data_IF_579256009434
#
_entry.id   IF_579256009434
#
_cell.length_a   1.000
_cell.length_b   1.000
_cell.length_c   1.000
_cell.angle_alpha   90.00
_cell.angle_beta   90.00
_cell.angle_gamma   90.00
#
_symmetry.space_group_name_H-M   'P 1'
#
loop_
_entity.id
_entity.type
_entity.pdbx_description
1 polymer ?
#
# COMPACT_ATOMS: atom_id res chain seq x y z
N UNK A 1 -40.91 24.09 -27.58
CA UNK A 1 -40.01 22.56 -27.54
C UNK A 1 -39.57 22.64 -26.48
N UNK A 2 -39.23 21.83 -25.80
CA UNK A 2 -38.90 21.88 -24.33
C UNK A 2 -37.62 21.44 -23.97
N UNK A 3 -36.93 22.98 -23.90
CA UNK A 3 -35.26 22.92 -23.59
C UNK A 3 -35.26 21.56 -23.00
N UNK A 4 -34.25 20.95 -23.10
CA UNK A 4 -33.34 19.74 -22.47
C UNK A 4 -32.77 20.17 -21.16
N UNK A 5 -33.11 19.73 -20.05
CA UNK A 5 -32.38 20.54 -18.66
C UNK A 5 -31.05 19.52 -18.83
N UNK A 6 -30.14 20.31 -18.75
CA UNK A 6 -28.58 19.82 -18.41
C UNK A 6 -28.74 19.31 -17.01
N UNK A 7 -28.37 17.86 -17.03
CA UNK A 7 -27.99 17.32 -16.00
C UNK A 7 -26.87 17.90 -15.74
N UNK A 8 -27.17 19.01 -13.86
CA UNK A 8 -26.03 19.57 -13.44
C UNK A 8 -24.56 18.35 -12.62
N UNK A 9 -23.68 18.16 -13.33
CA UNK A 9 -23.59 16.83 -12.21
C UNK A 9 -21.75 17.44 -11.58
N UNK A 10 -23.16 18.17 -10.37
CA UNK A 10 -22.77 18.26 -9.17
C UNK A 10 -22.91 17.75 -7.86
N UNK A 11 -22.25 17.73 -6.74
CA UNK A 11 -22.46 17.79 -5.64
C UNK A 11 -22.48 18.68 -4.57
N UNK A 12 -23.34 19.29 -4.00
CA UNK A 12 -23.33 19.74 -2.70
C UNK A 12 -22.42 19.60 -1.92
N UNK A 13 -21.78 20.17 -1.18
CA UNK A 13 -20.97 20.14 -0.47
C UNK A 13 -21.67 20.34 1.22
N UNK A 14 -22.04 21.81 0.99
CA UNK A 14 -22.42 22.43 2.34
C UNK A 14 -22.86 24.01 1.77
N UNK A 15 -24.06 24.69 2.32
CA UNK A 15 -23.93 25.72 2.73
C UNK A 15 -23.50 26.81 3.76
N UNK A 16 -22.79 28.12 3.23
CA UNK A 16 -22.40 28.88 4.20
C UNK A 16 -22.42 30.21 3.89
N UNK A 17 -22.70 31.10 5.04
CA UNK A 17 -22.99 32.56 5.18
C UNK A 17 -21.42 32.91 4.73
N UNK A 18 -21.47 33.76 3.77
CA UNK A 18 -20.58 34.70 3.53
C UNK A 18 -21.08 35.96 2.74
N UNK A 19 -19.96 36.84 2.66
CA UNK A 19 -20.10 38.37 1.56
C UNK A 19 -20.23 37.48 0.06
N UNK A 20 -21.08 37.70 -0.90
CA UNK A 20 -21.08 36.77 -2.14
C UNK A 20 -20.28 38.01 -2.74
N UNK A 21 -19.30 37.92 -3.54
CA UNK A 21 -18.73 38.99 -4.32
C UNK A 21 -19.86 39.00 -5.69
N UNK A 22 -20.36 38.14 -6.07
CA UNK A 22 -21.28 38.33 -7.37
C UNK A 22 -22.62 39.27 -6.62
N UNK A 23 -23.69 39.08 -5.58
CA UNK A 23 -24.16 40.19 -5.54
C UNK A 23 -24.12 41.26 -4.23
N UNK A 24 -23.08 41.08 -4.13
CA UNK A 24 -22.40 42.22 -2.70
C UNK A 24 -23.37 42.08 -1.11
N UNK A 25 -24.37 40.59 -1.03
CA UNK A 25 -24.58 40.85 -0.19
C UNK A 25 -24.12 39.56 1.03
N UNK A 26 -24.70 39.84 1.72
CA UNK A 26 -24.05 38.50 2.90
C UNK A 26 -25.41 37.49 3.07
N UNK A 27 -25.42 36.71 2.53
CA UNK A 27 -25.86 35.22 2.38
C UNK A 27 -25.43 33.94 2.28
N UNK A 28 -26.25 33.13 2.48
CA UNK A 28 -26.06 31.29 1.97
C UNK A 28 -26.42 31.24 0.63
N UNK A 29 -24.23 30.65 0.35
CA UNK A 29 -23.55 30.09 -0.43
C UNK A 29 -23.87 28.73 -0.77
N UNK A 30 -24.22 28.11 -1.69
CA UNK A 30 -23.63 26.77 -1.97
C UNK A 30 -22.35 26.26 -2.53
N UNK A 31 -21.40 25.69 -1.59
CA UNK A 31 -20.42 25.03 -2.01
C UNK A 31 -20.33 23.83 -2.43
N UNK A 32 -20.39 23.77 -3.65
CA UNK A 32 -20.40 22.89 -4.58
C UNK A 32 -19.05 21.92 -5.62
N UNK A 33 -19.71 20.97 -5.39
CA UNK A 33 -18.01 19.92 -6.51
C UNK A 33 -18.45 19.47 -7.60
N UNK A 34 -17.23 19.46 -8.30
CA UNK A 34 -17.64 18.88 -9.87
C UNK A 34 -16.05 18.12 -10.51
N UNK A 35 -16.49 17.44 -11.28
CA UNK A 35 -15.19 16.73 -12.17
C UNK A 35 -14.81 17.81 -13.30
N UNK A 36 -13.79 18.23 -12.82
CA UNK A 36 -12.68 19.37 -14.01
C UNK A 36 -11.97 19.11 -14.92
N UNK A 37 -11.32 19.34 -15.90
CA UNK A 37 -10.00 19.03 -16.36
C UNK A 37 -9.16 20.20 -16.99
N UNK A 38 -7.92 20.20 -16.48
CA UNK A 38 -6.65 21.05 -16.66
C UNK A 38 -5.59 20.44 -16.71
N UNK A 39 -4.58 21.63 -17.49
CA UNK A 39 -3.43 20.99 -17.71
C UNK A 39 -2.46 21.26 -16.61
N UNK A 40 -1.45 20.16 -16.45
CA UNK A 40 -0.27 20.15 -15.34
C UNK A 40 1.02 19.44 -16.40
N UNK A 41 1.78 20.42 -16.49
CA UNK A 41 2.91 20.29 -16.79
C UNK A 41 2.57 19.07 -17.99
N UNK A 42 1.94 19.87 -19.40
CA UNK A 42 1.15 19.32 -20.56
C UNK A 42 0.78 18.80 -20.54
N UNK A 43 0.28 17.97 -19.39
CA UNK A 43 -0.96 16.50 -19.35
C UNK A 43 -2.33 17.18 -19.09
N UNK A 44 -3.42 16.65 -19.36
CA UNK A 44 -4.69 17.20 -18.85
C UNK A 44 -4.78 15.90 -18.01
N UNK A 45 -5.36 16.26 -16.85
CA UNK A 45 -5.15 15.75 -15.53
C UNK A 45 -7.16 16.46 -15.32
N UNK A 46 -7.80 15.66 -14.69
CA UNK A 46 -9.35 15.42 -14.28
C UNK A 46 -9.20 15.19 -12.50
N UNK A 47 -9.84 16.42 -12.11
CA UNK A 47 -9.51 16.61 -10.33
C UNK A 47 -11.18 16.74 -10.23
N UNK A 48 -11.32 16.60 -8.50
CA UNK A 48 -12.28 17.38 -8.07
C UNK A 48 -12.04 19.06 -7.88
N UNK A 49 -12.95 19.62 -8.26
CA UNK A 49 -12.82 21.09 -8.43
C UNK A 49 -14.07 21.05 -7.59
N UNK A 50 -13.69 22.27 -6.28
CA UNK A 50 -14.97 22.95 -5.46
C UNK A 50 -14.86 24.43 -5.92
N UNK A 51 -16.38 25.27 -6.00
CA UNK A 51 -16.64 26.41 -6.36
C UNK A 51 -17.98 26.64 -5.37
N UNK A 52 -18.51 27.85 -5.72
CA UNK A 52 -19.10 28.54 -4.49
C UNK A 52 -20.22 28.66 -5.85
N UNK A 53 -21.39 28.86 -5.54
CA UNK A 53 -22.75 29.10 -6.24
C UNK A 53 -23.82 29.82 -5.52
N UNK A 54 -24.40 30.89 -5.86
CA UNK A 54 -24.98 32.12 -5.68
C UNK A 54 -26.46 32.12 -5.96
N UNK A 55 -27.42 31.56 -5.56
CA UNK A 55 -28.66 31.48 -5.51
C UNK A 55 -29.17 32.46 -6.13
N UNK A 56 -28.80 33.68 -6.02
CA UNK A 56 -29.60 35.76 -5.62
C UNK A 56 -29.17 36.34 -6.83
N UNK A 57 -27.98 35.91 -7.67
CA UNK A 57 -27.18 36.38 -8.92
C UNK A 57 -27.98 36.14 -9.57
N UNK A 58 -28.38 37.83 -10.49
CA UNK A 58 -29.40 37.38 -11.74
C UNK A 58 -28.22 37.46 -12.72
N UNK A 59 -26.83 37.10 -12.86
CA UNK A 59 -26.43 37.21 -14.02
C UNK A 59 -25.86 35.87 -14.38
N UNK A 60 -25.52 35.65 -15.65
CA UNK A 60 -25.39 34.42 -16.58
C UNK A 60 -24.74 33.56 -15.73
N UNK A 61 -23.67 33.87 -15.06
CA UNK A 61 -22.35 33.35 -14.39
C UNK A 61 -22.91 33.35 -12.90
N UNK A 62 -22.91 32.51 -12.39
CA UNK A 62 -23.53 32.35 -10.59
C UNK A 62 -23.06 31.75 -9.93
N UNK A 63 -21.40 31.14 -10.65
CA UNK A 63 -20.23 30.32 -9.95
C UNK A 63 -19.04 31.47 -9.36
N UNK A 64 -18.52 31.13 -8.22
CA UNK A 64 -17.40 32.04 -8.07
C UNK A 64 -16.39 31.02 -7.32
N UNK A 65 -15.29 31.63 -7.14
CA UNK A 65 -14.35 30.52 -6.26
C UNK A 65 -13.73 31.59 -5.13
N UNK A 66 -12.69 31.68 -4.32
CA UNK A 66 -11.79 32.15 -3.75
C UNK A 66 -10.65 32.25 -3.83
N UNK A 67 -9.68 32.78 -3.40
CA UNK A 67 -8.08 32.43 -3.73
C UNK A 67 -7.66 31.32 -2.19
N UNK A 68 -8.88 30.67 -1.35
CA UNK A 68 -8.92 29.57 -0.48
C UNK A 68 -9.05 28.50 -1.19
N UNK A 69 -10.07 28.36 -2.35
CA UNK A 69 -10.85 27.71 -2.80
C UNK A 69 -9.90 27.09 -4.41
N UNK A 70 -9.21 28.03 -5.09
CA UNK A 70 -8.24 28.07 -6.10
C UNK A 70 -7.34 27.77 -5.39
N UNK A 71 -6.86 27.92 -4.67
CA UNK A 71 -5.32 26.81 -4.08
C UNK A 71 -5.71 25.41 -3.82
N UNK A 72 -6.79 25.14 -2.92
CA UNK A 72 -7.57 23.78 -3.06
C UNK A 72 -7.33 22.98 -4.26
N UNK A 73 -8.00 23.79 -4.90
CA UNK A 73 -8.28 23.38 -6.74
C UNK A 73 -7.29 22.88 -7.45
N UNK A 74 -5.99 23.81 -7.37
CA UNK A 74 -4.75 23.70 -8.10
C UNK A 74 -4.11 22.38 -7.29
N UNK A 75 -4.24 22.63 -5.86
CA UNK A 75 -3.27 21.65 -5.44
C UNK A 75 -4.38 20.01 -5.85
N UNK A 76 -5.57 19.66 -6.14
CA UNK A 76 -6.49 18.55 -5.73
C UNK A 76 -5.67 18.44 -7.68
N UNK A 77 -5.79 19.21 -8.51
CA UNK A 77 -4.94 19.06 -9.74
C UNK A 77 -3.62 18.38 -9.68
N UNK A 78 -2.78 19.07 -8.74
CA UNK A 78 -1.29 18.37 -8.84
C UNK A 78 -1.34 17.26 -8.20
N UNK A 79 -2.30 16.81 -7.40
CA UNK A 79 -2.65 15.64 -6.16
C UNK A 79 -2.83 14.76 -7.34
N UNK A 80 -3.55 14.79 -8.72
CA UNK A 80 -4.27 13.98 -9.08
C UNK A 80 -2.39 13.67 -10.30
N UNK A 81 -2.23 14.66 -10.89
CA UNK A 81 -1.02 14.36 -11.83
C UNK A 81 0.14 13.63 -11.05
N UNK A 82 0.39 14.01 -9.36
CA UNK A 82 1.44 12.94 -8.89
C UNK A 82 1.00 11.62 -8.92
N UNK A 83 -0.26 11.21 -8.30
CA UNK A 83 -0.49 9.75 -8.54
C UNK A 83 -0.60 9.38 -9.98
N UNK A 84 -0.91 9.93 -11.16
CA UNK A 84 -0.47 9.06 -12.52
C UNK A 84 0.92 9.04 -12.74
N UNK A 85 1.70 10.30 -12.26
CA UNK A 85 3.14 9.46 -12.27
C UNK A 85 3.91 8.79 -11.13
N UNK A 86 3.06 8.44 -9.96
CA UNK A 86 3.79 7.49 -9.29
C UNK A 86 4.48 7.98 -8.13
N UNK A 87 4.15 9.81 -8.29
CA UNK A 87 4.79 10.32 -7.41
C UNK A 87 3.79 10.46 -5.70
N UNK A 88 4.62 11.02 -5.35
CA UNK A 88 3.91 11.03 -3.34
C UNK A 88 3.22 12.39 -3.84
N UNK A 89 1.69 12.15 -3.20
CA UNK A 89 0.94 13.20 -2.65
C UNK A 89 1.52 14.66 -1.79
N UNK A 90 0.85 15.64 -1.69
CA UNK A 90 1.24 16.56 -0.70
C UNK A 90 0.88 16.21 0.45
N UNK A 91 -0.40 15.38 0.88
CA UNK A 91 -0.75 14.70 1.87
C UNK A 91 0.43 13.73 2.62
N UNK A 92 0.90 12.93 1.62
CA UNK A 92 1.79 12.00 1.86
C UNK A 92 3.37 12.42 2.56
N UNK A 93 3.55 13.76 1.71
CA UNK A 93 4.56 14.04 2.28
C UNK A 93 4.32 15.03 3.63
N UNK A 94 3.54 15.57 3.49
CA UNK A 94 2.65 15.96 5.27
C UNK A 94 2.64 14.70 6.39
N UNK A 95 2.74 13.38 5.59
CA UNK A 95 2.71 12.26 6.92
C UNK A 95 3.68 11.80 7.17
N UNK A 96 4.86 11.85 5.68
CA UNK A 96 6.40 11.91 6.35
C UNK A 96 6.37 12.29 7.30
N UNK A 97 6.79 13.84 6.91
CA UNK A 97 7.34 15.12 8.41
C UNK A 97 6.70 14.68 9.31
N UNK A 98 5.21 14.14 9.40
CA UNK A 98 4.69 14.06 10.97
C UNK A 98 5.28 13.29 11.20
N UNK A 99 5.60 11.43 10.75
CA UNK A 99 6.16 10.79 11.30
C UNK A 99 7.52 11.06 12.26
N UNK A 100 8.08 11.96 12.00
CA UNK A 100 9.42 12.26 12.81
C UNK A 100 9.13 14.06 13.80
N UNK A 101 7.94 14.33 13.92
CA UNK A 101 7.78 15.22 14.26
C UNK A 101 8.09 16.58 13.95
N UNK A 102 8.77 16.53 13.01
CA UNK A 102 9.43 17.87 12.03
C UNK A 102 8.46 18.69 11.53
N UNK A 103 9.19 20.20 11.82
CA UNK A 103 8.35 21.06 11.36
C UNK A 103 8.80 20.98 9.27
N UNK A 104 7.64 22.00 8.67
CA UNK A 104 8.32 21.97 7.55
C UNK A 104 10.17 22.21 7.32
N UNK A 105 10.12 23.23 7.54
CA UNK A 105 11.93 24.04 8.31
C UNK A 105 12.60 23.21 8.35
N UNK A 106 12.27 21.97 9.58
CA UNK A 106 13.03 20.83 10.55
C UNK A 106 13.65 19.79 9.02
N UNK A 107 12.47 19.65 8.52
CA UNK A 107 12.72 18.36 7.20
C UNK A 107 13.62 18.53 6.71
N UNK A 108 13.62 19.97 5.69
CA UNK A 108 14.18 20.55 4.91
C UNK A 108 15.58 20.70 6.02
N UNK A 109 15.82 21.19 6.37
CA UNK A 109 17.66 21.02 6.73
C UNK A 109 18.11 20.12 7.21
N UNK A 110 17.16 18.46 7.73
CA UNK A 110 17.43 17.30 7.64
C UNK A 110 18.24 16.74 6.58
N UNK A 111 17.42 17.07 5.34
CA UNK A 111 17.63 16.62 3.76
C UNK A 111 18.84 17.46 3.14
N UNK A 112 19.28 18.94 3.71
CA UNK A 112 20.38 19.51 3.03
C UNK A 112 19.55 20.45 2.28
N UNK A 113 18.15 20.59 2.37
CA UNK A 113 17.43 21.29 1.25
C UNK A 113 17.33 22.61 1.57
N UNK A 114 16.45 23.58 0.68
CA UNK A 114 16.00 25.32 1.11
C UNK A 114 14.98 25.01 1.64
N UNK A 115 15.34 25.81 3.14
CA UNK A 115 14.03 26.09 3.93
C UNK A 115 12.33 25.68 3.34
N UNK A 116 12.15 26.84 2.22
CA UNK A 116 11.28 26.88 1.79
C UNK A 116 10.76 25.36 0.57
N UNK A 117 11.61 24.77 0.73
CA UNK A 117 11.29 23.38 -0.26
C UNK A 117 10.43 22.87 0.13
N UNK A 118 9.91 22.15 1.42
CA UNK A 118 8.71 20.94 1.92
C UNK A 118 7.69 22.31 1.95
N UNK A 119 7.61 23.15 2.15
CA UNK A 119 6.24 24.38 2.05
C UNK A 119 5.78 24.33 0.62
N UNK A 120 6.94 24.46 -0.33
CA UNK A 120 6.33 24.51 -1.09
C UNK A 120 5.85 23.38 -2.33
N UNK A 121 6.44 22.18 -1.81
CA UNK A 121 5.73 20.65 -2.07
C UNK A 121 4.34 19.95 -1.14
N UNK A 122 4.33 20.70 -0.25
CA UNK A 122 3.54 20.31 0.19
C UNK A 122 1.83 21.64 -0.11
N UNK A 123 2.42 22.26 -0.04
CA UNK A 123 1.55 23.20 -1.44
C UNK A 123 1.14 23.92 -2.51
N UNK A 124 2.50 23.71 -2.93
CA UNK A 124 2.28 24.76 -4.34
C UNK A 124 3.06 23.71 -5.36
N UNK A 125 4.41 23.21 -5.31
CA UNK A 125 5.11 22.54 -6.75
C UNK A 125 4.98 21.31 -6.40
N UNK A 126 5.13 20.55 -7.72
CA UNK A 126 4.99 19.15 -8.04
C UNK A 126 7.20 18.41 -7.78
N UNK A 127 7.25 17.39 -6.79
CA UNK A 127 8.67 17.38 -6.72
C UNK A 127 9.12 16.68 -8.14
N UNK A 128 10.27 16.82 -8.02
CA UNK A 128 10.89 15.88 -8.89
C UNK A 128 11.47 14.21 -8.82
N UNK A 129 11.51 13.72 -9.37
CA UNK A 129 11.95 11.98 -9.15
C UNK A 129 12.76 11.95 -7.73
N UNK A 130 13.79 12.77 -7.91
CA UNK A 130 15.32 12.80 -7.18
C UNK A 130 14.85 12.93 -5.57
N UNK A 131 13.91 14.21 -5.57
CA UNK A 131 13.20 14.61 -4.22
C UNK A 131 12.27 13.84 -3.71
N UNK A 132 11.25 12.81 -4.62
CA UNK A 132 10.44 11.93 -4.23
C UNK A 132 11.02 10.69 -4.17
N UNK A 133 12.10 10.47 -5.06
CA UNK A 133 12.95 9.00 -4.15
C UNK A 133 13.66 9.01 -2.65
N UNK A 134 13.91 10.44 -2.66
CA UNK A 134 14.45 10.74 -0.64
C UNK A 134 13.55 10.52 0.20
N UNK A 135 12.49 11.70 -0.01
CA UNK A 135 11.36 11.39 0.55
C UNK A 135 10.45 10.07 0.96
N UNK A 136 10.82 9.21 0.65
CA UNK A 136 10.39 7.91 -0.06
C UNK A 136 11.07 6.51 1.10
N UNK A 137 12.65 7.24 0.68
CA UNK A 137 13.96 6.24 1.66
C UNK A 137 13.65 6.78 2.97
N UNK A 138 13.53 8.07 3.28
CA UNK A 138 13.12 8.42 4.91
C UNK A 138 11.66 7.88 5.50
N UNK A 139 10.64 7.86 4.55
CA UNK A 139 9.27 7.09 5.24
C UNK A 139 10.22 5.51 5.60
N UNK A 140 10.63 4.89 4.45
CA UNK A 140 10.78 3.85 5.07
C UNK A 140 11.89 2.84 5.32
N UNK A 141 12.74 3.82 5.52
CA UNK A 141 14.42 3.70 6.52
C UNK A 141 14.48 4.50 7.61
N UNK A 142 14.04 4.50 8.79
CA UNK A 142 14.55 5.40 9.62
C UNK A 142 15.87 5.00 10.02
N UNK A 143 16.65 4.27 9.71
CA UNK A 143 18.13 4.56 10.10
C UNK A 143 18.87 5.80 9.42
N UNK A 144 18.27 5.43 8.19
CA UNK A 144 18.76 6.52 6.93
C UNK A 144 18.71 8.26 7.37
N UNK A 145 16.94 8.57 8.30
CA UNK A 145 17.03 9.59 8.75
C UNK A 145 17.91 10.08 9.75
N UNK A 146 18.53 8.96 10.90
CA UNK A 146 19.12 8.84 11.84
C UNK A 146 20.77 9.77 11.01
N UNK A 147 21.37 9.12 10.69
CA UNK A 147 22.68 9.29 9.72
C UNK A 147 22.52 10.48 9.00
N UNK A 148 21.40 11.14 8.50
CA UNK A 148 21.12 12.70 7.77
C UNK A 148 20.69 13.39 9.19
N UNK A 149 20.16 13.40 10.47
CA UNK A 149 20.34 13.87 11.27
C UNK A 149 21.52 14.26 12.39
N UNK A 150 22.44 13.14 12.18
CA UNK A 150 23.87 13.06 12.37
C UNK A 150 24.82 14.00 11.71
N UNK A 151 24.47 13.92 10.36
CA UNK A 151 25.12 14.53 9.32
C UNK A 151 24.88 16.18 9.27
N UNK A 152 24.01 16.21 10.04
CA UNK A 152 23.41 18.03 9.89
C UNK A 152 22.82 18.55 11.43
N UNK A 153 23.55 17.95 12.00
CA UNK A 153 23.28 18.02 13.59
C UNK A 153 24.13 19.43 13.82
N UNK A 154 24.51 20.40 13.23
CA UNK A 154 24.91 21.48 13.06
C UNK A 154 24.01 22.42 12.92
N UNK A 155 22.96 22.17 11.87
CA UNK A 155 22.04 22.76 11.64
C UNK A 155 20.31 23.02 12.78
N UNK A 156 20.34 22.54 13.76
CA UNK A 156 19.71 22.01 14.66
C UNK A 156 19.84 22.26 16.40
N UNK A 157 19.13 23.24 16.97
CA UNK A 157 19.32 23.67 18.60
C UNK A 157 19.50 22.33 19.25
N UNK A 158 19.50 22.08 20.49
CA UNK A 158 20.72 20.75 21.21
C UNK A 158 19.00 20.22 21.74
N UNK A 159 18.10 20.61 21.94
CA UNK A 159 16.75 20.45 22.74
C UNK A 159 15.95 19.84 21.31
N UNK A 160 16.18 20.50 20.16
CA UNK A 160 15.27 19.86 19.19
C UNK A 160 15.96 18.61 18.52
N UNK A 161 17.59 18.56 18.85
CA UNK A 161 18.12 17.31 17.99
C UNK A 161 17.69 15.90 18.77
N UNK A 162 17.90 16.50 20.37
CA UNK A 162 16.89 15.27 21.16
C UNK A 162 15.45 14.96 20.67
N UNK A 163 14.95 15.51 21.01
CA UNK A 163 13.63 15.49 20.30
C UNK A 163 13.64 14.77 19.05
N UNK A 164 13.92 15.09 18.62
CA UNK A 164 13.72 14.25 16.58
C UNK A 164 14.34 13.16 16.77
N UNK A 165 16.26 12.93 17.46
CA UNK A 165 16.63 11.66 17.60
C UNK A 165 16.11 10.44 18.65
N UNK A 166 14.80 11.17 19.53
CA UNK A 166 13.82 10.02 20.20
C UNK A 166 12.62 9.39 19.26
N UNK A 167 11.96 10.46 18.55
CA UNK A 167 11.25 10.55 17.49
C UNK A 167 11.56 9.22 16.37
N UNK A 168 13.29 9.02 16.10
CA UNK A 168 13.35 8.58 15.31
C UNK A 168 13.45 7.14 15.72
N UNK A 169 13.92 6.99 16.92
CA UNK A 169 14.72 5.98 17.74
C UNK A 169 12.83 5.05 18.00
N UNK A 170 11.90 5.82 18.42
CA UNK A 170 10.54 5.07 18.61
C UNK A 170 9.98 4.72 17.34
N UNK A 171 10.18 5.54 15.92
CA UNK A 171 10.07 5.09 14.43
C UNK A 171 10.87 3.37 14.51
N UNK A 172 12.05 3.34 15.12
CA UNK A 172 13.13 2.33 14.86
C UNK A 172 12.63 1.15 16.11
N UNK A 173 11.57 1.20 16.51
CA UNK A 173 11.65 0.57 17.39
C UNK A 173 10.45 -0.13 17.24
N UNK A 174 9.68 0.43 16.23
CA UNK A 174 8.57 0.03 15.23
C UNK A 174 8.71 -0.19 13.84
N UNK A 175 8.86 0.42 13.21
CA UNK A 175 9.23 0.53 11.87
C UNK A 175 10.35 0.11 11.34
N UNK A 176 11.44 0.11 12.42
CA UNK A 176 13.26 -1.01 12.27
C UNK A 176 12.84 -2.54 11.85
N UNK A 177 11.67 -3.06 12.55
CA UNK A 177 11.74 -4.44 12.47
C UNK A 177 10.90 -4.58 11.60
N UNK A 178 9.89 -3.93 11.09
CA UNK A 178 9.35 -4.55 9.81
C UNK A 178 10.03 -3.86 8.94
N UNK A 179 10.85 -2.98 8.36
CA UNK A 179 12.09 -2.59 7.38
C UNK A 179 12.70 -3.78 7.55
N UNK A 180 13.49 -4.40 9.10
CA UNK A 180 14.56 -5.45 8.66
C UNK A 180 13.76 -7.30 8.43
N UNK A 181 12.90 -7.43 8.77
CA UNK A 181 12.13 -8.57 8.42
C UNK A 181 11.82 -8.78 7.38
N UNK A 182 11.33 -7.61 6.56
CA UNK A 182 11.18 -7.14 4.91
C UNK A 182 12.45 -7.92 4.57
N UNK A 183 13.46 -6.86 4.44
CA UNK A 183 15.07 -6.98 4.06
C UNK A 183 15.10 -8.48 3.68
N UNK A 184 15.17 -9.28 5.12
CA UNK A 184 15.56 -10.27 5.37
C UNK A 184 14.85 -11.54 4.36
N UNK A 185 13.48 -11.21 4.01
CA UNK A 185 12.96 -12.20 3.36
C UNK A 185 13.23 -11.64 1.91
N UNK A 186 13.05 -10.35 1.35
CA UNK A 186 13.72 -10.01 0.37
C UNK A 186 14.76 -10.50 -0.41
N UNK A 187 16.06 -10.98 0.77
CA UNK A 187 17.23 -11.67 0.17
C UNK A 187 17.41 -12.70 -0.19
N UNK A 188 16.04 -13.65 0.19
CA UNK A 188 16.31 -15.03 -0.20
C UNK A 188 15.98 -14.94 -1.92
N UNK A 189 15.33 -13.83 -2.09
CA UNK A 189 14.92 -13.74 -3.15
C UNK A 189 15.51 -12.95 -4.04
N UNK A 190 16.95 -12.64 -3.95
CA UNK A 190 17.59 -11.40 -4.96
C UNK A 190 18.19 -12.74 -6.34
N UNK A 191 17.96 -13.91 -6.66
CA UNK A 191 18.19 -14.88 -7.62
C UNK A 191 16.98 -14.87 -8.43
N UNK A 192 16.15 -14.19 -7.73
CA UNK A 192 14.18 -14.38 -8.56
C UNK A 192 13.90 -13.00 -9.07
N UNK A 193 14.84 -12.07 -8.74
CA UNK A 193 14.12 -10.75 -9.35
C UNK A 193 13.69 -10.54 -11.03
N UNK A 194 13.55 -11.61 -11.89
CA UNK A 194 13.06 -11.53 -13.26
C UNK A 194 11.60 -12.65 -13.26
N UNK A 195 11.07 -11.90 -13.73
CA UNK A 195 10.05 -13.07 -14.16
C UNK A 195 10.42 -14.20 -14.48
N UNK A 196 10.30 -15.50 -14.21
CA UNK A 196 10.46 -16.75 -14.68
C UNK A 196 9.33 -17.79 -14.33
N UNK A 197 9.51 -18.98 -14.79
CA UNK A 197 8.67 -20.04 -14.30
C UNK A 197 8.21 -20.42 -12.49
N UNK A 198 9.74 -20.05 -12.04
CA UNK A 198 10.16 -20.48 -11.10
C UNK A 198 8.84 -19.44 -9.87
N UNK A 199 8.98 -17.84 -10.26
CA UNK A 199 8.46 -17.02 -9.30
C UNK A 199 6.51 -16.70 -9.82
N UNK A 200 6.26 -17.66 -11.01
CA UNK A 200 5.09 -18.27 -11.74
C UNK A 200 4.51 -16.70 -12.27
N UNK A 201 5.89 -15.82 -13.28
CA UNK A 201 5.89 -14.46 -13.60
C UNK A 201 5.40 -13.69 -12.75
N UNK A 202 5.81 -13.47 -11.37
CA UNK A 202 5.33 -12.27 -10.79
C UNK A 202 6.28 -12.27 -9.81
N UNK A 203 7.33 -10.74 -9.47
CA UNK A 203 8.08 -10.87 -8.42
C UNK A 203 7.84 -11.00 -6.77
N UNK A 204 8.18 -11.22 -6.09
CA UNK A 204 7.79 -11.31 -4.69
C UNK A 204 7.20 -9.80 -4.08
N UNK A 205 5.59 -9.97 -3.72
CA UNK A 205 5.38 -9.14 -3.26
C UNK A 205 5.04 -8.74 -1.87
N UNK A 206 5.69 -8.16 -0.85
CA UNK A 206 5.34 -8.61 0.54
C UNK A 206 4.09 -7.67 0.71
N UNK A 207 3.86 -6.72 0.55
CA UNK A 207 1.99 -6.46 0.89
C UNK A 207 1.09 -7.29 0.68
N UNK A 208 1.11 -7.79 -0.64
CA UNK A 208 0.22 -8.62 -0.93
C UNK A 208 0.24 -9.73 -0.11
N UNK A 209 1.74 -10.49 0.21
CA UNK A 209 1.68 -11.80 0.61
C UNK A 209 1.19 -11.35 1.78
N UNK A 210 1.40 -10.25 2.63
CA UNK A 210 0.92 -10.22 3.97
C UNK A 210 -0.92 -9.96 3.63
N UNK A 211 -1.49 -9.54 2.66
CA UNK A 211 -3.05 -9.33 2.75
C UNK A 211 -3.06 -10.37 2.66
N UNK A 212 -2.71 -11.60 1.33
CA UNK A 212 -3.32 -13.02 1.70
C UNK A 212 -3.51 -13.80 2.45
N UNK A 213 -2.18 -13.60 3.64
CA UNK A 213 -2.30 -14.34 5.01
C UNK A 213 -3.11 -13.99 6.12
N UNK A 214 -3.79 -12.01 6.05
CA UNK A 214 -4.81 -11.65 6.82
C UNK A 214 -5.87 -12.12 6.52
N UNK A 215 -5.92 -12.24 4.87
CA UNK A 215 -7.19 -12.26 4.13
C UNK A 215 -7.51 -14.30 4.55
N UNK A 216 -6.46 -15.05 4.87
CA UNK A 216 -6.50 -16.27 5.43
C UNK A 216 -7.16 -16.30 6.87
N UNK A 217 -6.59 -15.60 7.61
CA UNK A 217 -6.42 -16.02 9.34
C UNK A 217 -8.16 -15.03 9.03
N UNK A 218 -8.91 -14.37 8.76
CA UNK A 218 -9.65 -13.78 8.89
C UNK A 218 -11.02 -14.78 8.27
N UNK A 219 -10.83 -15.74 7.52
CA UNK A 219 -11.87 -16.67 7.15
C UNK A 219 -11.52 -18.39 7.23
N UNK A 220 -10.46 -18.62 7.80
CA UNK A 220 -10.02 -20.08 7.91
C UNK A 220 -9.72 -20.42 9.57
N UNK A 221 -10.42 -20.96 10.17
CA UNK A 221 -10.82 -21.33 11.30
C UNK A 221 -9.41 -22.43 11.85
N UNK A 222 -8.60 -21.66 12.72
CA UNK A 222 -7.47 -22.37 13.30
C UNK A 222 -5.79 -22.85 12.19
N UNK A 223 -6.10 -21.42 11.85
CA UNK A 223 -4.72 -21.14 10.23
C UNK A 223 -3.21 -21.60 11.07
N UNK A 224 -2.79 -22.66 11.11
CA UNK A 224 -2.08 -23.25 11.51
C UNK A 224 -0.50 -23.07 10.40
N UNK A 225 0.64 -22.97 11.17
CA UNK A 225 1.56 -22.97 10.02
C UNK A 225 1.58 -23.45 8.77
N UNK A 226 1.43 -24.74 8.83
CA UNK A 226 1.43 -26.06 7.99
C UNK A 226 0.68 -25.85 7.21
N UNK A 227 -0.84 -26.19 7.21
CA UNK A 227 -2.08 -24.95 6.31
C UNK A 227 -1.59 -24.19 5.76
N UNK A 228 -1.19 -23.11 6.51
CA UNK A 228 -0.58 -21.86 5.46
C UNK A 228 0.08 -21.59 4.65
N UNK A 229 1.38 -22.57 4.55
CA UNK A 229 2.02 -22.35 3.27
C UNK A 229 1.54 -23.51 2.24
N UNK A 230 0.91 -24.19 2.42
CA UNK A 230 -0.25 -24.93 1.56
C UNK A 230 -0.67 -24.29 0.93
N UNK A 231 -1.73 -23.67 1.63
CA UNK A 231 -2.82 -22.55 1.20
C UNK A 231 -2.64 -21.60 0.03
N UNK A 232 -1.25 -20.96 0.65
CA UNK A 232 0.13 -19.84 -0.25
C UNK A 232 -0.10 -20.77 -1.38
N UNK A 233 0.68 -21.70 -1.59
CA UNK A 233 1.11 -22.58 -2.82
C UNK A 233 -0.61 -22.67 -3.43
N UNK A 234 -1.26 -22.89 -3.15
CA UNK A 234 -2.59 -23.79 -4.03
C UNK A 234 -3.49 -22.12 -4.49
N UNK A 235 -3.04 -21.39 -3.85
CA UNK A 235 -3.50 -19.71 -4.50
C UNK A 235 -2.30 -19.53 -5.71
N UNK A 236 -1.11 -19.57 -5.56
CA UNK A 236 -0.46 -19.30 -6.36
C UNK A 236 -0.66 -20.33 -7.61
N UNK A 237 -0.75 -21.09 -7.79
CA UNK A 237 -1.06 -21.97 -8.84
C UNK A 237 -2.16 -22.03 -9.08
N UNK A 238 -3.19 -22.05 -8.13
CA UNK A 238 -4.60 -21.49 -9.04
C UNK A 238 -4.54 -20.47 -9.98
N UNK A 239 -3.95 -19.25 -9.26
CA UNK A 239 -3.52 -17.96 -10.27
C UNK A 239 -3.02 -17.68 -11.28
N UNK A 240 -1.80 -18.61 -11.06
CA UNK A 240 -0.84 -18.96 -12.26
C UNK A 240 -1.61 -20.17 -13.80
N UNK A 241 -2.63 -20.69 -12.93
CA UNK A 241 -3.16 -21.62 -13.89
C UNK A 241 -4.08 -20.72 -14.63
N UNK A 242 -4.80 -19.76 -13.80
CA UNK A 242 -5.91 -19.40 -14.62
C UNK A 242 -5.62 -18.03 -15.58
N UNK A 243 -4.41 -17.01 -14.66
CA UNK A 243 -4.13 -15.80 -15.22
C UNK A 243 -2.58 -15.71 -15.35
N UNK A 244 -1.87 -17.12 -15.70
CA UNK A 244 -0.33 -16.96 -16.02
C UNK A 244 0.13 -16.03 -15.16
N UNK A 245 -0.06 -15.95 -13.86
CA UNK A 245 0.85 -15.14 -12.56
C UNK A 245 0.71 -15.41 -11.65
N UNK A 246 1.38 -15.83 -10.77
CA UNK A 246 1.22 -16.17 -8.91
C UNK A 246 0.72 -14.55 -8.61
N UNK A 247 0.18 -14.53 -6.99
CA UNK A 247 -0.72 -13.67 -6.49
C UNK A 247 0.82 -12.76 -6.49
N UNK A 248 1.42 -13.69 -5.06
CA UNK A 248 2.39 -13.26 -4.21
C UNK A 248 3.68 -13.50 -4.73
N UNK A 249 4.44 -13.82 -6.01
CA UNK A 249 5.67 -13.97 -6.36
C UNK A 249 6.50 -15.04 -5.61
N UNK A 250 6.15 -15.87 -4.93
CA UNK A 250 6.41 -16.34 -3.48
C UNK A 250 6.87 -18.31 -4.57
N UNK A 251 8.23 -18.35 -4.03
CA UNK A 251 8.88 -19.42 -5.14
C UNK A 251 9.12 -20.86 -4.23
N UNK A 252 8.48 -21.85 -4.25
CA UNK A 252 8.24 -22.97 -3.56
C UNK A 252 8.96 -24.20 -4.12
N UNK A 253 9.66 -24.86 -3.06
CA UNK A 253 10.42 -25.88 -2.90
C UNK A 253 9.91 -27.37 -1.96
N UNK A 254 10.28 -28.30 -3.09
CA UNK A 254 9.83 -29.65 -2.62
C UNK A 254 10.49 -29.81 -1.21
N UNK A 255 9.59 -30.11 -0.06
CA UNK A 255 9.69 -30.48 1.42
C UNK A 255 8.92 -31.29 1.78
N UNK A 256 9.90 -32.70 3.20
CA UNK A 256 9.03 -33.63 2.97
C UNK A 256 7.53 -33.43 3.59
N UNK A 257 7.28 -31.78 3.83
CA UNK A 257 5.83 -31.91 4.09
C UNK A 257 5.19 -31.35 3.44
N UNK A 258 5.30 -31.30 2.51
CA UNK A 258 4.71 -30.54 0.64
C UNK A 258 5.65 -29.12 0.27
N UNK A 259 4.87 -28.19 -0.89
CA UNK A 259 5.51 -27.53 -1.41
C UNK A 259 5.67 -26.41 -0.21
N UNK A 260 7.06 -25.95 0.03
CA UNK A 260 7.10 -24.97 0.84
C UNK A 260 7.69 -23.65 0.47
N UNK A 261 7.30 -22.40 0.94
CA UNK A 261 7.57 -21.32 0.39
C UNK A 261 9.25 -20.93 0.70
N UNK A 262 9.99 -20.51 -0.44
CA UNK A 262 11.78 -20.00 0.27
C UNK A 262 11.52 -19.22 1.46
N UNK A 263 12.58 -18.79 1.91
CA UNK A 263 12.50 -18.39 3.54
C UNK A 263 10.79 -18.36 4.53
N UNK A 264 10.32 -19.35 4.42
CA UNK A 264 8.98 -19.88 5.15
C UNK A 264 9.29 -19.12 6.49
N UNK A 265 10.51 -19.35 7.40
CA UNK A 265 10.67 -19.08 8.65
C UNK A 265 10.47 -17.74 8.32
N UNK A 266 11.13 -17.01 7.58
CA UNK A 266 11.10 -15.49 7.61
C UNK A 266 9.55 -14.39 7.88
N UNK A 267 9.04 -15.45 6.20
CA UNK A 267 7.23 -14.89 6.85
C UNK A 267 6.94 -14.55 7.98
N UNK A 268 6.82 -15.71 8.65
CA UNK A 268 6.04 -15.83 9.91
C UNK A 268 6.90 -14.62 10.89
N UNK A 269 7.91 -14.29 10.70
CA UNK A 269 8.57 -13.26 11.23
C UNK A 269 8.40 -12.15 10.80
N UNK A 270 7.60 -11.35 9.67
CA UNK A 270 6.93 -10.42 9.02
C UNK A 270 6.16 -9.93 10.30
N UNK A 271 6.96 -8.61 10.64
CA UNK A 271 6.00 -7.59 11.28
C UNK A 271 4.46 -7.26 11.42
N UNK A 272 4.20 -7.34 10.36
CA UNK A 272 2.65 -6.97 10.23
C UNK A 272 1.98 -8.82 9.98
N UNK A 273 2.44 -9.92 10.61
CA UNK A 273 1.69 -11.23 9.90
C UNK A 273 1.77 -11.34 11.64
N UNK A 274 0.28 -11.18 11.95
CA UNK A 274 -0.33 -11.56 13.60
C UNK A 274 0.17 -13.08 13.64
N UNK A 275 0.57 -13.34 14.79
CA UNK A 275 1.09 -14.52 15.09
C UNK A 275 0.94 -14.62 16.70
N UNK A 276 0.33 -16.05 17.12
CA UNK A 276 0.42 -16.49 18.42
C UNK A 276 1.40 -17.86 18.33
N UNK A 277 1.66 -17.66 19.29
CA UNK A 277 2.74 -18.67 19.70
C UNK A 277 1.97 -20.24 20.64
N UNK A 278 1.46 -21.27 20.36
CA UNK A 278 0.95 -21.95 21.16
C UNK A 278 1.62 -23.64 21.20
N UNK A 279 1.88 -23.50 23.09
CA UNK A 279 3.16 -24.32 23.24
C UNK A 279 1.73 -25.95 23.35
N UNK A 280 2.46 -26.85 22.57
CA UNK A 280 2.15 -28.05 22.46
C UNK A 280 3.28 -29.19 23.62
N UNK A 281 2.79 -30.57 23.55
CA UNK A 281 3.65 -30.90 24.48
C UNK A 281 4.83 -31.28 23.56
N UNK A 282 5.11 -31.12 22.40
CA UNK A 282 6.46 -31.88 21.86
C UNK A 282 7.27 -30.47 20.95
N UNK A 283 5.95 -29.71 20.27
CA UNK A 283 6.28 -29.10 18.97
C UNK A 283 5.26 -27.72 19.31
N UNK A 284 5.88 -26.24 19.22
CA UNK A 284 4.89 -25.12 19.56
C UNK A 284 4.84 -25.09 17.96
N UNK A 285 3.55 -24.55 18.02
CA UNK A 285 2.74 -24.20 16.77
C UNK A 285 2.62 -23.15 16.83
N UNK A 286 2.25 -22.42 15.45
CA UNK A 286 2.23 -21.05 14.86
C UNK A 286 0.71 -20.64 14.55
N UNK A 287 0.07 -20.19 14.95
CA UNK A 287 -1.46 -20.12 14.67
C UNK A 287 -1.59 -18.26 14.42
N UNK A 288 -2.02 -17.97 13.02
CA UNK A 288 -2.13 -16.98 12.27
C UNK A 288 -3.43 -16.00 12.68
N UNK A 289 -3.41 -14.94 12.92
CA UNK A 289 -4.72 -13.97 13.66
C UNK A 289 -4.22 -12.78 12.57
N UNK A 290 -5.95 -12.58 12.41
CA UNK A 290 -6.46 -11.49 11.41
C UNK A 290 -5.46 -10.15 11.99
N UNK A 291 -4.63 -9.19 10.70
CA UNK A 291 -4.68 -7.89 10.89
C UNK A 291 -5.01 -6.96 10.63
N UNK A 292 -5.96 -6.60 11.19
CA UNK A 292 -6.87 -5.41 11.03
C UNK A 292 -6.70 -3.82 10.56
N UNK A 293 -4.92 -3.94 10.71
CA UNK A 293 -4.19 -2.70 9.64
C UNK A 293 -3.62 -3.26 8.32
N UNK A 294 -4.13 -4.62 7.76
CA UNK A 294 -3.39 -4.54 6.49
C UNK A 294 -4.86 -4.31 5.77
N UNK A 295 -4.19 -3.39 4.45
CA UNK A 295 -5.38 -2.84 3.16
C UNK A 295 -5.87 -3.93 2.20
N UNK A 296 -6.93 -4.98 2.86
CA UNK A 296 -7.16 -5.83 1.75
C UNK A 296 -7.22 -5.88 0.12
N UNK A 297 -7.56 -4.57 -0.03
CA UNK A 297 -8.16 -3.96 -1.58
C UNK A 297 -6.88 -3.98 -2.12
N UNK A 298 -5.81 -3.74 -1.59
CA UNK A 298 -4.59 -4.47 -2.82
C UNK A 298 -5.05 -5.63 -2.85
N UNK A 299 -5.63 -6.31 -3.28
CA UNK A 299 -6.28 -7.48 -3.84
C UNK A 299 -7.13 -7.39 -4.69
N UNK A 300 -7.02 -7.99 -5.88
CA UNK A 300 -7.99 -7.51 -6.95
C UNK A 300 -9.10 -8.68 -6.82
N UNK A 301 -10.41 -8.42 -7.62
CA UNK A 301 -11.38 -9.28 -7.24
C UNK A 301 -11.19 -10.29 -7.74
N UNK A 302 -10.24 -10.88 -9.12
CA UNK A 302 -9.82 -11.89 -9.64
C UNK A 302 -8.67 -12.92 -8.50
N UNK A 303 -8.09 -12.02 -7.68
CA UNK A 303 -7.25 -12.53 -6.76
C UNK A 303 -8.05 -13.15 -5.71
N UNK A 304 -9.26 -12.35 -4.96
CA UNK A 304 -10.07 -12.67 -4.26
C UNK A 304 -11.02 -14.04 -4.34
N UNK A 305 -11.12 -13.82 -5.58
CA UNK A 305 -12.12 -15.50 -6.28
C UNK A 305 -11.12 -16.44 -5.63
N UNK A 306 -9.80 -16.47 -6.23
CA UNK A 306 -9.03 -17.84 -6.00
C UNK A 306 -8.89 -18.15 -5.06
N UNK A 307 -8.42 -16.86 -3.61
CA UNK A 307 -8.37 -17.39 -2.53
C UNK A 307 -9.58 -17.58 -1.76
N UNK A 308 -10.39 -17.13 -2.23
CA UNK A 308 -12.20 -18.26 -1.52
C UNK A 308 -12.54 -19.50 -2.22
N UNK A 309 -11.91 -20.03 -3.33
CA UNK A 309 -12.14 -21.08 -3.93
C UNK A 309 -10.99 -22.14 -2.71
N UNK A 310 -9.86 -21.72 -2.62
CA UNK A 310 -8.85 -22.21 -1.66
C UNK A 310 -9.31 -22.70 -0.81
N UNK A 311 -9.86 -21.34 -0.10
CA UNK A 311 -10.83 -21.37 1.26
C UNK A 311 -11.66 -22.63 1.28
N UNK A 312 -12.68 -22.47 0.35
CA UNK A 312 -13.83 -23.33 0.56
C UNK A 312 -13.07 -24.76 0.59
N UNK A 313 -12.08 -25.15 -0.38
CA UNK A 313 -11.48 -26.14 -1.04
C UNK A 313 -10.79 -26.88 0.41
N UNK A 314 -10.07 -26.29 1.37
CA UNK A 314 -9.06 -26.54 2.65
C UNK A 314 -9.71 -26.04 3.50
N UNK A 315 -10.98 -25.27 4.00
CA UNK A 315 -10.94 -24.88 4.87
C UNK A 315 -11.44 -26.26 6.48
N UNK A 316 -11.95 -26.78 5.72
CA UNK A 316 -12.61 -27.83 6.68
C UNK A 316 -11.32 -29.05 6.79
N UNK A 317 -10.30 -29.27 6.26
CA UNK A 317 -8.86 -29.88 6.19
C UNK A 317 -8.09 -29.75 7.45
N UNK A 318 -7.76 -30.70 8.18
CA UNK A 318 -6.82 -30.55 9.19
C UNK A 318 -4.85 -30.61 8.47
N UNK A 319 -3.93 -29.89 8.98
CA UNK A 319 -3.06 -29.87 8.25
C UNK A 319 -2.00 -30.99 8.11
N UNK A 320 -2.55 -32.40 8.48
CA UNK A 320 -1.70 -33.63 7.93
C UNK A 320 -2.95 -33.61 6.32
N UNK A 321 -4.18 -33.26 6.59
CA UNK A 321 -4.89 -33.74 5.21
C UNK A 321 -4.70 -33.19 4.21
N UNK A 322 -4.25 -31.92 4.16
CA UNK A 322 -3.63 -31.18 3.37
C UNK A 322 -2.12 -31.24 2.91
N UNK A 323 -1.59 -31.71 4.02
CA UNK A 323 -0.07 -32.36 3.28
C UNK A 323 -0.54 -33.61 2.27
N UNK A 324 -0.74 -34.94 2.93
CA UNK A 324 -1.51 -35.81 2.43
C UNK A 324 -2.24 -35.44 1.01
N UNK A 325 -3.04 -34.56 0.62
CA UNK A 325 -3.44 -34.25 -0.95
C UNK A 325 -2.35 -33.31 -1.34
N UNK A 326 -1.22 -33.17 -1.12
CA UNK A 326 -0.57 -31.84 -1.27
C UNK A 326 0.80 -33.26 -1.82
N UNK A 327 0.75 -34.18 -1.77
CA UNK A 327 1.88 -35.25 -1.20
C UNK A 327 1.28 -35.64 -2.96
N UNK A 328 -0.17 -35.62 -3.37
CA UNK A 328 -0.40 -36.56 -4.94
C UNK A 328 -0.85 -35.57 -5.75
N UNK A 329 -0.47 -34.05 -5.56
CA UNK A 329 -0.17 -33.34 -6.94
C UNK A 329 1.31 -33.44 -7.66
N UNK A 330 1.31 -33.58 -9.20
CA UNK A 330 1.81 -33.95 -10.09
C UNK A 330 3.10 -33.12 -10.11
N UNK A 331 2.69 -31.82 -9.57
CA UNK A 331 4.13 -30.79 -9.28
C UNK A 331 5.14 -31.27 -8.30
N UNK A 332 4.58 -31.86 -7.33
CA UNK A 332 5.61 -32.67 -5.90
C UNK A 332 5.92 -33.57 -6.65
N UNK A 333 5.57 -35.00 -7.04
CA UNK A 333 5.85 -36.13 -7.19
C UNK A 333 6.90 -35.86 -8.64
N UNK A 334 6.48 -34.86 -9.27
CA UNK A 334 7.83 -34.11 -10.31
C UNK A 334 8.98 -34.06 -9.67
N UNK A 335 8.94 -34.01 -8.83
CA UNK A 335 10.19 -32.47 -8.34
C UNK A 335 10.72 -33.75 -7.10
N UNK A 336 12.16 -33.19 -6.97
CA UNK A 336 12.69 -34.35 -5.62
C UNK A 336 12.85 -33.30 -4.63
N UNK A 337 14.15 -33.66 -3.52
CA UNK A 337 13.61 -33.18 -2.00
C UNK A 337 14.77 -31.81 -2.41
N UNK A 338 14.51 -30.61 -1.97
CA UNK A 338 14.73 -29.19 -1.89
C UNK A 338 14.76 -28.46 -3.35
N UNK A 339 14.02 -29.15 -4.58
CA UNK A 339 13.95 -29.00 -5.06
C UNK A 339 13.15 -28.02 -5.75
N UNK A 340 13.20 -26.88 -6.53
CA UNK A 340 12.28 -25.63 -6.40
C UNK A 340 10.86 -26.34 -7.60
N UNK A 341 10.37 -26.36 -7.27
CA UNK A 341 8.59 -26.37 -7.77
C UNK A 341 8.63 -25.42 -9.03
N UNK A 342 8.36 -25.57 -10.16
CA UNK A 342 8.22 -24.82 -11.02
C UNK A 342 6.66 -24.68 -11.52
N UNK A 343 6.40 -23.86 -11.47
CA UNK A 343 4.53 -23.00 -12.07
C UNK A 343 4.33 -23.89 -12.82
N UNK A 344 5.34 -24.14 -14.31
CA UNK A 344 4.58 -24.94 -15.29
C UNK A 344 4.25 -26.43 -15.04
N UNK A 345 4.61 -26.87 -14.23
CA UNK A 345 3.94 -28.51 -13.07
C UNK A 345 2.92 -27.95 -12.66
N UNK A 346 2.70 -26.70 -11.74
CA UNK A 346 1.54 -26.31 -10.80
C UNK A 346 0.36 -26.08 -11.80
N UNK A 347 0.05 -26.20 -13.22
CA UNK A 347 -0.71 -25.51 -14.13
C UNK A 347 -1.97 -27.11 -14.08
N UNK A 348 -1.11 -28.41 -13.58
CA UNK A 348 -1.85 -29.54 -13.02
C UNK A 348 -2.52 -29.76 -11.68
N UNK A 349 -3.06 -28.45 -11.12
CA UNK A 349 -3.66 -28.97 -9.72
C UNK A 349 -4.52 -29.49 -9.54
N UNK A 350 -4.81 -30.50 -8.87
CA UNK A 350 -6.65 -31.48 -8.66
C UNK A 350 -7.40 -30.60 -8.30
N UNK A 351 -8.49 -31.12 -8.82
CA UNK A 351 -9.67 -30.16 -8.50
C UNK A 351 -9.82 -29.02 -8.03
N UNK A 352 -9.41 -28.10 -8.90
CA UNK A 352 -9.45 -26.61 -9.42
C UNK A 352 -9.96 -26.32 -10.89
#
# INVERSE_FOLDING_TARGET
>A
MKGAIAMNNYNLIRTIQIECPLCGKIHEVEERKRIAATIIKDEKVTYEEIYYFCPDSDEEENEFTTGRIENINLLNARNTYRKAKGLLTSDQIVAIRNMYDLSQVDLARLLGWGEATISRYESKAIQDEAYDTMLRIIKENPKAVLELLQKNADKFSAPKLISIKQKIMENLSSSGMEFLSRQSLESEYVRFQKQCDANGNTLLNIDKLEAVISYYAKRVNNLFKVKLMKMLWYADSLSFKNYQRTITGLVYCHDSMGALPIGHYKIVGLQNVNMQEEDGFEITKYHFLVNENIDENILSTEERNVLDAVINKFNSFKSQEIVEYMHEEIAYKKTNDKEIIPFSLARQIKDF
#
